data_IF_429322685958
#
_entry.id   IF_429322685958
#
_cell.length_a   1.000
_cell.length_b   1.000
_cell.length_c   1.000
_cell.angle_alpha   90.00
_cell.angle_beta   90.00
_cell.angle_gamma   90.00
#
_symmetry.space_group_name_H-M   'P 1'
#
loop_
_entity.id
_entity.type
_entity.pdbx_description
1 polymer ?
#
# COMPACT_ATOMS: atom_id res chain seq x y z
N UNK A 1 -8.00 19.99 -30.37
CA UNK A 1 -8.81 20.03 -29.22
C UNK A 1 -8.03 18.90 -28.51
N UNK A 2 -8.34 17.20 -29.40
CA UNK A 2 -7.95 16.20 -28.72
C UNK A 2 -6.90 16.14 -27.52
N UNK A 3 -5.63 16.30 -28.79
CA UNK A 3 -4.01 15.66 -28.35
C UNK A 3 -3.98 16.88 -27.23
N UNK A 4 -4.52 18.33 -27.02
CA UNK A 4 -4.32 19.31 -26.04
C UNK A 4 -4.32 19.02 -24.83
N UNK A 5 -6.33 18.54 -24.78
CA UNK A 5 -6.63 18.17 -23.40
C UNK A 5 -5.86 16.53 -22.99
N UNK A 6 -5.28 15.74 -23.82
CA UNK A 6 -4.59 14.33 -23.59
C UNK A 6 -3.53 14.74 -22.77
N UNK A 7 -2.76 16.09 -23.12
CA UNK A 7 -1.30 16.46 -22.64
C UNK A 7 -2.32 17.09 -21.05
N UNK A 8 -3.00 18.27 -21.17
CA UNK A 8 -3.50 19.16 -20.00
C UNK A 8 -3.43 17.79 -19.07
N UNK A 9 -4.62 16.85 -18.95
CA UNK A 9 -5.27 16.05 -18.24
C UNK A 9 -3.80 15.01 -17.32
N UNK A 10 -3.00 14.44 -18.60
CA UNK A 10 -1.32 14.09 -18.01
C UNK A 10 -0.50 14.75 -17.20
N UNK A 11 -0.42 16.31 -17.30
CA UNK A 11 0.23 17.22 -16.37
C UNK A 11 -0.32 17.06 -15.31
N UNK A 12 -1.57 17.51 -15.48
CA UNK A 12 -2.62 17.42 -14.08
C UNK A 12 -2.34 16.18 -13.02
N UNK A 13 -2.25 14.78 -13.48
CA UNK A 13 -2.30 13.79 -13.32
C UNK A 13 -0.87 13.86 -12.51
N UNK A 14 0.34 14.21 -13.35
CA UNK A 14 1.73 13.98 -12.47
C UNK A 14 1.87 15.22 -11.65
N UNK A 15 1.13 16.26 -11.90
CA UNK A 15 1.44 16.99 -10.66
C UNK A 15 0.84 17.02 -9.45
N UNK A 16 -0.63 16.08 -9.44
CA UNK A 16 -1.33 15.67 -8.57
C UNK A 16 -0.67 14.78 -7.30
N UNK A 17 -0.14 13.85 -8.22
CA UNK A 17 1.10 12.74 -8.24
C UNK A 17 2.04 12.99 -6.96
N UNK A 18 2.65 13.75 -7.64
CA UNK A 18 4.21 14.35 -7.14
C UNK A 18 3.88 15.29 -5.98
N UNK A 19 2.70 16.46 -6.18
CA UNK A 19 2.72 17.23 -4.98
C UNK A 19 2.11 15.89 -4.02
N UNK A 20 1.29 15.03 -3.94
CA UNK A 20 0.94 13.91 -2.99
C UNK A 20 2.45 13.19 -2.49
N UNK A 21 3.23 12.95 -3.54
CA UNK A 21 5.20 12.29 -2.76
C UNK A 21 5.23 13.41 -1.83
N UNK A 22 5.69 14.82 -2.14
CA UNK A 22 6.04 15.92 -1.80
C UNK A 22 5.75 15.65 0.03
N UNK A 23 4.02 15.90 0.08
CA UNK A 23 3.69 15.99 1.65
C UNK A 23 4.27 14.73 2.33
N UNK A 24 4.53 13.58 1.85
CA UNK A 24 5.34 12.39 2.66
C UNK A 24 6.57 12.83 3.26
N UNK A 25 7.19 13.36 1.93
CA UNK A 25 8.69 14.07 2.39
C UNK A 25 8.99 14.81 3.47
N UNK A 26 8.08 16.06 3.35
CA UNK A 26 7.54 17.03 4.22
C UNK A 26 7.32 16.56 5.56
N UNK A 27 6.66 15.94 5.75
CA UNK A 27 5.20 15.09 7.03
C UNK A 27 6.23 14.93 8.20
N UNK A 28 7.67 14.48 7.93
CA UNK A 28 8.52 14.08 9.33
C UNK A 28 9.09 15.24 9.73
N UNK A 29 9.08 16.12 9.04
CA UNK A 29 9.82 17.37 9.30
C UNK A 29 9.55 18.44 10.59
N UNK A 30 9.81 19.01 11.73
CA UNK A 30 9.30 20.09 12.55
C UNK A 30 8.75 21.11 12.33
N UNK A 31 9.16 21.59 10.67
CA UNK A 31 8.28 22.56 10.31
C UNK A 31 7.00 22.25 9.96
N UNK A 32 7.09 21.47 9.17
CA UNK A 32 5.77 20.87 8.74
C UNK A 32 4.72 20.67 9.63
N UNK A 33 5.30 19.93 10.42
CA UNK A 33 4.44 18.83 11.91
C UNK A 33 4.27 20.11 12.45
N UNK A 34 4.56 21.34 12.86
CA UNK A 34 4.27 22.84 13.71
C UNK A 34 3.07 23.26 13.04
N UNK A 35 3.03 24.08 11.18
CA UNK A 35 2.32 24.59 10.53
C UNK A 35 0.84 23.35 10.26
N UNK A 36 1.23 22.21 10.62
CA UNK A 36 0.35 21.53 10.46
C UNK A 36 -0.86 20.98 11.08
N UNK A 37 -0.22 21.35 12.28
CA UNK A 37 -1.18 21.46 13.68
C UNK A 37 -1.82 22.78 13.80
N UNK A 38 -1.05 23.67 13.26
CA UNK A 38 -1.53 25.31 13.00
C UNK A 38 -3.18 25.00 12.32
N UNK A 39 -2.71 24.74 10.93
CA UNK A 39 -3.69 24.42 10.05
C UNK A 39 -5.00 23.41 10.17
N UNK A 40 -4.57 21.96 10.83
CA UNK A 40 -5.64 21.41 11.77
C UNK A 40 -6.36 22.44 13.09
N UNK A 41 -5.96 23.14 13.79
CA UNK A 41 -6.61 23.50 14.80
C UNK A 41 -7.47 24.46 14.26
N UNK A 42 -7.23 25.32 13.03
CA UNK A 42 -7.83 26.32 12.50
C UNK A 42 -9.30 25.60 11.50
N UNK A 43 -8.83 24.67 10.56
CA UNK A 43 -9.93 23.30 10.25
C UNK A 43 -10.69 22.96 11.10
N UNK A 44 -10.70 22.28 12.36
CA UNK A 44 -11.36 22.63 13.08
C UNK A 44 -12.42 23.33 13.84
N UNK A 45 -12.34 24.42 13.80
CA UNK A 45 -13.31 25.40 13.88
C UNK A 45 -14.45 25.42 12.73
N UNK A 46 -14.22 24.91 11.50
CA UNK A 46 -14.78 25.39 10.52
C UNK A 46 -15.65 24.23 9.68
N UNK A 47 -15.24 23.09 9.48
CA UNK A 47 -16.04 22.01 8.73
C UNK A 47 -15.67 20.47 9.63
N UNK A 48 -14.39 20.36 9.58
CA UNK A 48 -14.25 18.65 9.89
C UNK A 48 -13.02 18.80 11.46
N UNK A 49 -14.42 17.87 12.24
CA UNK A 49 -14.02 17.59 13.64
C UNK A 49 -12.59 16.52 13.69
N UNK A 50 -11.67 16.92 14.48
CA UNK A 50 -10.87 15.61 14.32
C UNK A 50 -9.90 16.05 13.59
N UNK A 51 -9.10 14.67 12.97
CA UNK A 51 -7.99 14.40 12.25
C UNK A 51 -8.72 14.46 10.59
N UNK A 52 -9.85 15.51 10.14
CA UNK A 52 -10.14 15.53 8.82
C UNK A 52 -9.96 16.29 7.93
N UNK A 53 -8.59 17.18 8.43
CA UNK A 53 -7.27 17.67 7.11
C UNK A 53 -6.75 16.61 6.86
N UNK A 54 -6.07 15.56 7.66
CA UNK A 54 -5.20 14.68 7.35
C UNK A 54 -5.99 13.77 6.25
N UNK A 55 -7.02 13.54 6.39
CA UNK A 55 -8.21 12.58 5.55
C UNK A 55 -8.34 13.36 4.28
N UNK A 56 -8.49 14.81 4.34
CA UNK A 56 -8.92 15.37 3.13
C UNK A 56 -7.85 15.19 1.75
N UNK A 57 -6.55 15.55 2.70
CA UNK A 57 -5.12 16.06 1.48
C UNK A 57 -4.66 14.65 1.39
N UNK A 58 -4.46 13.83 1.82
CA UNK A 58 -4.01 12.29 1.76
C UNK A 58 -4.92 11.53 1.20
N UNK A 59 -6.26 11.48 1.08
CA UNK A 59 -7.33 10.70 0.67
C UNK A 59 -7.84 11.56 -0.92
N UNK A 60 -8.33 12.70 -0.52
CA UNK A 60 -9.00 13.02 -1.90
C UNK A 60 -8.26 13.42 -3.07
N UNK A 61 -6.60 13.74 -3.05
CA UNK A 61 -5.51 13.72 -4.25
C UNK A 61 -5.45 12.21 -4.99
N UNK A 62 -5.71 11.51 -4.31
CA UNK A 62 -5.43 9.94 -4.89
C UNK A 62 -6.20 9.32 -5.19
N UNK A 63 -8.22 9.62 -4.56
CA UNK A 63 -9.56 9.54 -5.16
C UNK A 63 -9.34 10.32 -6.58
N UNK A 64 -9.18 11.57 -6.83
CA UNK A 64 -9.00 12.11 -7.71
C UNK A 64 -8.14 11.84 -9.01
N UNK A 65 -7.05 11.31 -8.46
CA UNK A 65 -5.95 10.54 -9.86
C UNK A 65 -6.70 9.25 -9.93
N UNK A 66 -7.22 8.78 -9.47
CA UNK A 66 -7.82 7.72 -9.77
C UNK A 66 -9.15 7.91 -10.95
N UNK A 67 -9.73 8.89 -10.58
CA UNK A 67 -10.64 9.32 -11.66
C UNK A 67 -10.52 10.03 -12.32
N UNK A 68 -9.90 10.68 -12.73
CA UNK A 68 -8.95 11.46 -13.88
C UNK A 68 -7.84 10.60 -14.93
N UNK A 69 -7.53 9.15 -14.13
CA UNK A 69 -6.80 8.24 -14.93
C UNK A 69 -8.01 7.10 -15.70
N UNK A 70 -9.10 7.18 -14.96
CA UNK A 70 -10.78 6.59 -15.38
C UNK A 70 -11.35 7.14 -16.54
N UNK A 71 -11.52 8.73 -16.64
CA UNK A 71 -11.87 9.26 -17.45
C UNK A 71 -10.24 9.34 -18.88
N UNK A 72 -9.25 9.58 -18.36
CA UNK A 72 -8.24 9.65 -19.16
C UNK A 72 -8.07 7.90 -20.15
N UNK A 73 -8.39 7.05 -19.57
CA UNK A 73 -8.38 5.80 -20.20
C UNK A 73 -9.52 5.53 -21.08
N UNK A 74 -10.59 5.86 -21.10
CA UNK A 74 -11.89 5.96 -21.15
C UNK A 74 -12.05 6.65 -22.45
N UNK A 75 -11.40 8.34 -22.57
CA UNK A 75 -11.37 8.71 -23.85
C UNK A 75 -10.16 8.37 -24.94
N UNK A 76 -9.22 7.50 -24.10
CA UNK A 76 -8.03 7.39 -25.24
C UNK A 76 -9.10 6.49 -26.30
N UNK A 77 -8.50 6.63 -28.22
CA UNK A 77 -8.75 5.41 -28.85
C UNK A 77 -8.22 4.47 -28.35
N UNK A 78 -8.74 3.32 -29.20
CA UNK A 78 -8.75 1.90 -28.88
C UNK A 78 -7.28 1.73 -29.78
N UNK A 79 -7.14 2.04 -30.76
CA UNK A 79 -6.10 2.10 -31.64
C UNK A 79 -4.65 2.77 -31.09
N UNK A 80 -4.63 4.08 -31.03
CA UNK A 80 -3.42 5.25 -30.32
C UNK A 80 -2.98 4.15 -28.51
N UNK A 81 -3.86 3.52 -28.22
CA UNK A 81 -3.47 2.85 -27.03
C UNK A 81 -2.07 1.92 -26.92
N UNK A 82 -2.28 0.71 -28.07
CA UNK A 82 -1.59 -0.27 -28.39
C UNK A 82 -0.09 0.53 -28.68
N UNK A 83 0.10 1.21 -29.41
CA UNK A 83 1.33 1.71 -30.14
C UNK A 83 1.57 2.60 -29.42
N UNK A 84 1.69 3.40 -28.63
CA UNK A 84 2.07 4.76 -27.78
C UNK A 84 2.21 3.84 -26.17
N UNK A 85 1.50 3.22 -26.00
CA UNK A 85 2.08 2.06 -24.51
C UNK A 85 3.51 1.43 -25.10
N UNK A 86 3.09 0.61 -26.04
CA UNK A 86 4.21 0.09 -26.95
C UNK A 86 5.77 0.65 -26.79
N UNK A 87 5.45 2.00 -27.27
CA UNK A 87 6.81 2.79 -27.65
C UNK A 87 7.25 3.64 -26.52
N UNK A 88 6.22 4.09 -25.39
CA UNK A 88 6.90 4.15 -23.95
C UNK A 88 7.11 2.97 -23.02
N UNK A 89 6.54 2.30 -23.11
CA UNK A 89 7.03 1.03 -22.02
C UNK A 89 8.53 0.58 -22.83
N UNK A 90 8.76 0.55 -24.03
CA UNK A 90 10.09 0.14 -24.59
C UNK A 90 11.05 0.88 -24.01
N UNK A 91 11.31 2.33 -23.65
CA UNK A 91 12.06 3.60 -23.38
C UNK A 91 12.17 3.49 -22.06
N UNK A 92 11.36 2.86 -21.52
CA UNK A 92 11.08 3.34 -19.71
C UNK A 92 11.09 1.92 -19.14
N UNK A 93 10.96 0.77 -20.06
CA UNK A 93 11.42 -0.74 -19.21
C UNK A 93 12.70 -1.73 -19.61
N UNK A 94 13.61 -0.54 -20.58
CA UNK A 94 14.88 -0.94 -20.87
C UNK A 94 15.45 -1.59 -19.46
N UNK A 95 15.89 -2.90 -19.54
CA UNK A 95 16.52 -3.45 -18.49
C UNK A 95 18.11 -2.59 -18.20
N UNK A 96 18.08 -1.86 -17.19
CA UNK A 96 18.97 -1.33 -17.20
C UNK A 96 20.28 -2.63 -15.69
N UNK A 97 19.29 -3.48 -15.47
CA UNK A 97 20.50 -4.56 -14.42
C UNK A 97 19.63 -5.69 -14.82
N UNK A 98 20.80 -6.38 -15.75
CA UNK A 98 19.91 -8.03 -15.82
C UNK A 98 20.45 -9.12 -15.06
N UNK A 99 21.40 -8.64 -14.05
CA UNK A 99 21.51 -9.70 -12.47
C UNK A 99 21.61 -9.27 -11.84
N UNK A 100 19.75 -9.54 -10.84
CA UNK A 100 20.12 -9.91 -9.59
C UNK A 100 19.31 -10.74 -9.01
N UNK A 101 19.20 -11.41 -7.76
CA UNK A 101 18.58 -12.46 -7.15
C UNK A 101 16.85 -11.96 -7.26
N UNK A 102 16.55 -10.37 -7.54
CA UNK A 102 15.18 -9.94 -7.70
C UNK A 102 14.91 -9.65 -9.19
N UNK A 103 15.31 -10.33 -10.38
CA UNK A 103 14.99 -10.35 -11.79
C UNK A 103 15.57 -9.11 -12.22
N UNK A 104 14.73 -9.07 -13.16
CA UNK A 104 15.43 -7.63 -14.43
C UNK A 104 14.64 -6.40 -14.14
N UNK A 105 15.44 -5.23 -13.80
CA UNK A 105 14.74 -4.54 -12.90
C UNK A 105 15.21 -3.17 -14.00
N UNK A 106 14.37 -2.40 -14.24
CA UNK A 106 13.72 -1.11 -14.90
C UNK A 106 14.62 -0.06 -14.17
N UNK A 107 14.72 1.02 -15.46
CA UNK A 107 15.67 2.42 -14.76
C UNK A 107 14.52 3.04 -13.59
N UNK A 108 13.22 2.90 -14.48
CA UNK A 108 12.01 3.51 -13.39
C UNK A 108 11.62 2.66 -12.24
N UNK A 109 12.40 1.52 -11.85
CA UNK A 109 12.32 0.58 -11.29
C UNK A 109 13.12 0.91 -9.85
N UNK A 110 14.11 1.26 -10.49
CA UNK A 110 14.96 1.49 -9.57
C UNK A 110 15.27 2.87 -9.45
N UNK A 111 14.58 3.73 -9.28
CA UNK A 111 14.45 5.10 -9.37
C UNK A 111 13.25 5.08 -8.25
N UNK A 112 12.04 4.59 -8.43
CA UNK A 112 10.97 4.07 -7.20
C UNK A 112 11.37 3.59 -6.39
N UNK A 113 12.37 2.18 -6.46
CA UNK A 113 13.00 2.08 -4.92
C UNK A 113 13.71 2.46 -4.24
N UNK A 114 14.19 3.70 -5.16
CA UNK A 114 15.02 4.34 -4.22
C UNK A 114 14.54 5.30 -3.58
N UNK A 115 13.43 6.25 -4.18
CA UNK A 115 12.36 7.32 -3.60
C UNK A 115 11.78 6.68 -2.42
N UNK A 116 11.15 5.18 -2.13
CA UNK A 116 11.12 4.85 -1.34
C UNK A 116 11.80 4.89 -0.26
N UNK A 117 13.09 4.16 -0.46
CA UNK A 117 14.34 4.07 0.40
C UNK A 117 14.43 5.08 0.82
N UNK A 118 14.46 6.16 0.49
CA UNK A 118 15.36 7.74 0.90
C UNK A 118 13.57 8.09 1.45
N UNK A 119 12.96 7.96 1.24
CA UNK A 119 11.29 8.46 1.94
C UNK A 119 11.33 7.70 3.49
N UNK A 120 11.85 6.01 3.25
CA UNK A 120 11.83 5.37 4.55
C UNK A 120 12.56 6.00 5.41
N UNK A 121 14.43 6.28 4.56
CA UNK A 121 15.03 6.58 5.90
C UNK A 121 15.12 8.15 6.18
N UNK A 122 14.70 8.72 5.57
CA UNK A 122 14.30 10.50 5.92
C UNK A 122 13.31 10.33 6.88
N UNK A 123 12.21 9.29 6.59
CA UNK A 123 10.94 9.62 7.64
C UNK A 123 12.00 9.10 9.06
N UNK A 124 12.25 7.77 8.56
CA UNK A 124 12.84 7.34 10.31
C UNK A 124 14.16 8.11 11.03
N UNK A 125 14.97 8.66 10.41
CA UNK A 125 16.08 9.77 10.47
C UNK A 125 15.37 11.03 11.02
N UNK A 126 14.74 12.01 10.58
CA UNK A 126 13.86 12.85 10.96
C UNK A 126 13.03 12.81 12.35
N UNK A 127 12.44 11.67 12.13
CA UNK A 127 11.59 11.40 14.23
C UNK A 127 12.17 10.56 14.70
N UNK A 128 13.43 9.94 14.95
CA UNK A 128 14.32 9.29 15.43
C UNK A 128 14.92 10.50 16.19
N UNK A 129 15.65 11.01 15.43
CA UNK A 129 16.49 12.84 15.81
C UNK A 129 15.31 13.67 16.59
N UNK A 130 14.40 13.67 16.48
CA UNK A 130 13.25 14.32 17.19
C UNK A 130 13.30 13.72 18.50
N UNK A 131 12.90 12.75 18.81
CA UNK A 131 12.85 12.16 19.92
C UNK A 131 13.62 11.80 21.19
N UNK A 132 15.18 11.77 20.03
CA UNK A 132 16.75 11.80 21.22
C UNK A 132 16.28 12.75 21.52
N UNK A 133 16.10 13.98 20.67
CA UNK A 133 16.34 15.66 21.28
C UNK A 133 14.98 15.40 22.34
N UNK A 134 14.22 15.38 22.47
CA UNK A 134 12.91 15.28 23.83
C UNK A 134 12.56 14.20 24.36
N UNK A 135 14.03 13.75 24.38
CA UNK A 135 13.59 12.41 25.40
C UNK A 135 13.25 12.57 27.04
N UNK A 136 12.44 12.99 27.41
CA UNK A 136 12.16 13.02 28.83
C UNK A 136 12.18 11.63 29.17
N UNK A 137 12.37 11.35 30.20
CA UNK A 137 12.07 9.73 31.22
C UNK A 137 10.36 9.99 31.28
N UNK A 138 9.54 8.88 30.47
CA UNK A 138 8.52 8.65 30.67
C UNK A 138 8.09 8.94 32.48
N UNK A 139 6.72 9.84 33.07
CA UNK A 139 6.45 8.88 34.38
C UNK A 139 5.58 7.87 34.36
N UNK A 140 5.37 7.08 33.22
CA UNK A 140 4.54 5.94 33.78
C UNK A 140 5.44 4.48 33.64
N UNK A 141 6.34 4.74 33.14
CA UNK A 141 7.42 3.40 32.82
C UNK A 141 8.36 4.01 33.22
N UNK A 142 9.09 3.22 34.32
CA UNK A 142 10.27 3.57 34.86
C UNK A 142 11.34 2.98 34.46
N UNK A 143 11.85 3.30 32.95
CA UNK A 143 12.80 2.87 31.94
C UNK A 143 13.94 3.36 32.56
N UNK A 144 14.87 2.63 32.22
CA UNK A 144 16.02 3.24 31.57
C UNK A 144 16.07 4.23 30.21
N UNK A 145 17.33 4.96 30.13
CA UNK A 145 17.88 5.54 29.35
C UNK A 145 17.78 4.70 27.99
N UNK A 146 18.43 3.53 27.57
CA UNK A 146 18.63 3.24 26.73
C UNK A 146 17.18 2.36 26.41
N UNK A 147 16.68 1.77 27.43
CA UNK A 147 15.63 1.00 26.98
C UNK A 147 14.48 1.95 26.50
N UNK A 148 14.41 3.22 26.56
CA UNK A 148 13.49 4.46 26.21
C UNK A 148 14.09 4.53 24.62
N UNK A 149 15.35 4.48 24.57
CA UNK A 149 15.84 4.96 23.10
C UNK A 149 16.17 4.02 21.91
N UNK A 150 15.76 2.56 22.79
CA UNK A 150 15.14 1.59 22.25
C UNK A 150 14.06 1.40 21.74
N UNK A 151 12.84 1.77 22.57
CA UNK A 151 11.57 1.39 22.52
C UNK A 151 11.19 2.78 21.95
N UNK A 152 11.79 3.53 21.51
CA UNK A 152 11.50 4.83 19.97
C UNK A 152 11.95 4.64 18.86
N UNK A 153 13.21 3.29 18.47
CA UNK A 153 13.79 2.99 17.48
C UNK A 153 12.31 2.18 17.31
N UNK A 154 11.75 1.20 17.89
CA UNK A 154 11.16 0.08 17.63
C UNK A 154 10.02 0.69 16.86
N UNK A 155 8.99 2.10 18.19
CA UNK A 155 7.91 2.64 17.74
C UNK A 155 8.01 3.18 16.37
N UNK A 156 9.26 3.53 15.46
CA UNK A 156 9.67 4.07 14.50
C UNK A 156 9.62 3.70 13.14
N UNK A 157 10.17 2.17 13.93
CA UNK A 157 9.95 0.83 12.53
C UNK A 157 8.27 0.70 12.28
N UNK A 158 7.01 1.01 13.14
CA UNK A 158 6.33 0.93 13.06
C UNK A 158 5.70 2.16 12.18
N UNK A 159 6.43 3.10 12.04
CA UNK A 159 5.81 4.26 11.01
C UNK A 159 6.53 4.14 10.16
N UNK A 160 7.64 3.27 9.55
CA UNK A 160 8.02 2.51 8.23
C UNK A 160 7.16 1.50 8.01
N UNK A 161 6.58 0.86 8.73
CA UNK A 161 5.27 -0.25 8.50
C UNK A 161 4.37 0.34 8.27
N UNK A 162 3.67 1.84 8.08
CA UNK A 162 2.80 2.26 7.85
C UNK A 162 2.67 3.23 6.77
N UNK A 163 4.01 3.33 6.45
CA UNK A 163 4.41 3.99 5.07
C UNK A 163 4.72 3.16 3.91
N UNK A 164 4.66 1.49 3.90
CA UNK A 164 5.08 0.26 3.07
C UNK A 164 3.31 0.05 2.94
N UNK A 165 2.26 0.21 4.32
CA UNK A 165 0.75 -0.17 4.23
C UNK A 165 0.26 0.74 2.81
N UNK A 166 -0.01 1.97 3.39
CA UNK A 166 -0.44 3.14 2.74
C UNK A 166 -0.25 2.79 1.26
N UNK A 167 1.16 2.34 0.56
CA UNK A 167 1.12 2.04 -0.42
C UNK A 167 1.06 0.89 -1.23
N UNK A 168 0.43 0.16 -0.04
CA UNK A 168 0.70 -1.55 -0.38
C UNK A 168 -0.51 -2.29 -1.45
N UNK A 169 -1.61 -1.19 -1.51
CA UNK A 169 -2.74 -1.92 -2.32
C UNK A 169 -2.83 -0.97 -3.33
N UNK A 170 -2.08 -0.07 -4.13
CA UNK A 170 -1.97 0.78 -5.45
C UNK A 170 -1.58 -0.29 -6.03
N UNK A 171 -0.73 -1.57 -6.46
CA UNK A 171 -0.18 -2.08 -6.99
C UNK A 171 -1.17 -3.15 -7.40
N UNK A 172 -2.28 -3.79 -7.16
CA UNK A 172 -2.96 -4.74 -6.85
C UNK A 172 -4.64 -4.11 -7.58
N UNK A 173 -4.91 -3.07 -8.00
CA UNK A 173 -5.69 -2.10 -7.99
C UNK A 173 -5.65 -2.77 -10.21
N UNK A 174 -6.54 -3.24 -10.70
CA UNK A 174 -6.67 -3.68 -12.28
C UNK A 174 -7.46 -2.66 -12.93
N UNK A 175 -8.89 -1.73 -12.64
CA UNK A 175 -9.72 -1.04 -13.17
C UNK A 175 -9.31 0.14 -12.66
N UNK A 176 -9.11 0.74 -11.66
CA UNK A 176 -8.56 1.88 -11.06
C UNK A 176 -6.77 1.94 -10.60
N UNK A 177 -6.33 1.40 -11.71
CA UNK A 177 -4.66 1.24 -11.70
C UNK A 177 -4.05 2.74 -11.84
N UNK A 178 -3.25 3.16 -10.99
CA UNK A 178 -2.37 4.15 -10.81
C UNK A 178 -1.51 3.81 -12.29
N UNK A 179 -0.73 3.13 -12.15
CA UNK A 179 0.25 2.08 -12.23
C UNK A 179 -0.27 2.30 -14.05
N UNK A 180 -0.91 1.83 -14.29
CA UNK A 180 -1.51 1.57 -15.84
C UNK A 180 -1.29 3.07 -16.55
N UNK A 181 -1.64 3.67 -16.09
CA UNK A 181 -1.23 5.47 -16.53
C UNK A 181 0.13 6.04 -16.19
N UNK A 182 0.95 4.87 -16.14
CA UNK A 182 2.51 4.95 -16.30
C UNK A 182 2.67 3.66 -17.26
N UNK A 183 1.92 2.93 -17.79
CA UNK A 183 2.65 2.51 -18.45
C UNK A 183 3.02 0.92 -18.10
N UNK A 184 3.10 0.70 -16.82
CA UNK A 184 3.78 -0.85 -16.03
C UNK A 184 2.23 -1.49 -16.27
N UNK A 185 2.19 -2.52 -16.47
CA UNK A 185 1.71 -4.06 -16.96
C UNK A 185 0.84 -4.60 -15.26
N UNK A 186 -0.09 -5.16 -15.26
CA UNK A 186 -0.39 -5.79 -14.35
C UNK A 186 0.51 -6.69 -13.33
N UNK A 187 0.62 -7.37 -14.17
CA UNK A 187 1.92 -8.79 -13.74
C UNK A 187 2.83 -8.19 -13.28
N UNK A 188 3.30 -6.89 -13.34
CA UNK A 188 4.27 -6.47 -12.78
C UNK A 188 4.54 -5.48 -11.78
N UNK A 189 2.98 -5.32 -11.87
CA UNK A 189 2.78 -4.58 -10.41
C UNK A 189 2.54 -5.28 -9.30
N UNK A 190 2.48 -6.48 -9.60
CA UNK A 190 2.07 -7.56 -8.01
C UNK A 190 3.29 -7.84 -7.84
N UNK A 191 4.09 -7.84 -8.37
CA UNK A 191 5.73 -7.95 -7.59
C UNK A 191 6.24 -6.57 -6.79
N UNK A 192 5.40 -5.05 -7.02
CA UNK A 192 5.77 -4.57 -5.70
C UNK A 192 4.86 -4.65 -4.87
N UNK A 193 3.42 -4.97 -4.88
CA UNK A 193 2.67 -5.36 -3.45
C UNK A 193 3.47 -6.35 -2.72
N UNK A 194 4.15 -7.61 -3.45
CA UNK A 194 5.14 -8.15 -2.78
C UNK A 194 5.89 -7.72 -2.13
N UNK A 195 6.66 -6.53 -2.77
CA UNK A 195 7.65 -5.67 -1.81
C UNK A 195 7.38 -4.96 -1.07
N UNK A 196 6.31 -4.40 -1.27
CA UNK A 196 5.62 -3.59 -0.01
C UNK A 196 5.44 -4.05 0.96
N UNK A 197 4.48 -5.34 0.55
CA UNK A 197 3.82 -6.25 1.86
C UNK A 197 5.25 -6.77 2.88
N UNK A 198 6.46 -7.65 2.07
CA UNK A 198 7.31 -7.98 3.07
C UNK A 198 8.07 -6.63 3.51
N UNK A 199 8.23 -5.70 2.86
CA UNK A 199 8.86 -4.75 4.00
C UNK A 199 7.91 -3.85 5.24
N UNK A 200 6.64 -4.09 4.91
CA UNK A 200 5.60 -3.79 5.94
C UNK A 200 5.64 -4.94 6.84
N UNK A 201 5.88 -5.79 6.81
CA UNK A 201 5.69 -6.99 7.88
C UNK A 201 6.99 -7.17 8.29
N UNK A 202 7.92 -6.85 7.91
CA UNK A 202 9.34 -6.55 8.30
C UNK A 202 9.44 -5.37 8.92
N UNK A 203 9.08 -4.63 8.87
CA UNK A 203 8.87 -3.25 10.15
C UNK A 203 8.41 -3.45 11.31
N UNK A 204 7.13 -3.89 10.32
CA UNK A 204 6.10 -4.34 11.89
C UNK A 204 6.32 -5.48 12.73
N UNK A 205 7.35 -6.32 12.59
CA UNK A 205 8.01 -7.41 13.24
C UNK A 205 8.84 -6.74 13.89
N UNK A 206 9.71 -5.63 13.41
CA UNK A 206 10.64 -4.85 14.45
C UNK A 206 9.98 -4.02 15.09
N UNK A 207 9.01 -3.63 14.79
CA UNK A 207 8.08 -2.61 15.88
C UNK A 207 7.88 -3.81 17.01
N UNK A 208 6.74 -5.06 16.70
CA UNK A 208 6.06 -5.52 17.89
C UNK A 208 7.19 -5.90 18.80
N UNK A 209 7.78 -6.96 17.88
CA UNK A 209 9.47 -7.85 18.78
C UNK A 209 10.07 -6.87 20.06
N UNK A 210 10.20 -5.38 19.11
CA UNK A 210 11.25 -4.26 19.74
C UNK A 210 10.37 -4.10 21.21
N UNK A 211 9.08 -3.65 20.91
CA UNK A 211 8.20 -3.09 21.76
C UNK A 211 7.87 -4.38 22.88
N UNK A 212 7.57 -5.33 22.80
CA UNK A 212 7.55 -6.68 23.40
C UNK A 212 9.20 -6.75 24.22
N UNK A 213 10.31 -6.70 23.68
CA UNK A 213 11.41 -6.96 24.44
C UNK A 213 11.42 -5.98 25.06
N UNK A 214 11.39 -4.94 25.07
CA UNK A 214 11.64 -4.06 26.13
C UNK A 214 10.58 -3.95 27.71
N UNK A 215 8.90 -4.36 27.24
CA UNK A 215 8.22 -4.86 28.31
C UNK A 215 8.72 -5.64 28.84
N UNK A 216 9.18 -6.85 28.04
CA UNK A 216 9.77 -8.17 29.00
C UNK A 216 10.91 -7.59 30.22
N UNK A 217 11.94 -7.20 29.73
CA UNK A 217 13.19 -6.76 30.57
C UNK A 217 12.62 -5.71 31.47
N UNK A 218 12.00 -4.87 31.55
CA UNK A 218 11.23 -3.67 32.24
C UNK A 218 10.01 -4.47 32.99
N UNK A 219 9.31 -6.13 33.23
CA UNK A 219 8.67 -6.42 34.03
C UNK A 219 7.04 -5.70 33.78
N UNK A 220 6.87 -4.98 32.77
CA UNK A 220 5.24 -4.38 32.50
C UNK A 220 4.64 -5.41 30.79
N UNK A 221 5.30 -6.11 30.59
CA UNK A 221 5.04 -7.00 29.60
C UNK A 221 3.33 -7.48 29.55
N UNK A 222 3.04 -8.22 31.06
CA UNK A 222 1.74 -8.91 31.17
C UNK A 222 0.53 -7.70 31.34
N UNK A 223 1.08 -6.58 32.22
CA UNK A 223 -0.15 -5.27 32.06
C UNK A 223 0.25 -4.73 31.20
N UNK A 224 1.11 -4.25 29.92
CA UNK A 224 0.71 -3.80 28.50
C UNK A 224 -0.06 -4.85 27.52
N UNK A 225 0.43 -5.50 27.16
CA UNK A 225 -0.15 -6.87 26.25
C UNK A 225 -1.91 -6.82 26.11
N UNK A 226 -2.25 -6.46 27.22
CA UNK A 226 -3.60 -6.97 27.50
C UNK A 226 -4.54 -5.73 27.67
N UNK A 227 -3.10 -4.32 27.77
CA UNK A 227 -4.36 -3.22 27.58
C UNK A 227 -5.31 -3.00 26.33
N UNK A 228 -6.56 -2.92 26.51
CA UNK A 228 -8.00 -2.36 25.98
C UNK A 228 -8.12 -0.44 25.58
N UNK A 229 -7.01 0.20 25.66
CA UNK A 229 -6.61 1.75 26.29
C UNK A 229 -7.82 2.26 25.28
N UNK A 230 -8.38 2.95 26.37
CA UNK A 230 -9.54 4.10 26.34
C UNK A 230 -9.81 5.12 25.08
N UNK A 231 -8.49 5.58 25.27
CA UNK A 231 -7.57 6.89 24.26
C UNK A 231 -6.31 6.51 23.73
N UNK A 232 -6.02 6.79 22.12
CA UNK A 232 -4.94 6.62 21.79
C UNK A 232 -4.86 5.27 21.42
N UNK A 233 -3.21 4.62 21.38
CA UNK A 233 -2.99 3.25 20.56
C UNK A 233 -3.44 1.86 21.46
N UNK A 234 -4.51 1.02 20.61
CA UNK A 234 -4.77 -0.20 21.58
C UNK A 234 -3.57 -1.00 21.35
N UNK A 235 -3.03 -1.38 22.24
CA UNK A 235 -1.82 -2.40 22.32
C UNK A 235 -2.00 -3.93 21.60
N UNK A 236 -3.58 -4.26 22.50
CA UNK A 236 -3.81 -5.42 22.16
C UNK A 236 -4.50 -5.99 20.77
N UNK A 237 -4.68 -4.72 20.11
CA UNK A 237 -5.24 -5.16 18.87
C UNK A 237 -4.16 -4.40 17.79
N UNK A 238 -3.04 -3.83 18.32
CA UNK A 238 -2.09 -4.45 17.67
C UNK A 238 -1.04 -5.37 17.72
N UNK A 239 -1.30 -6.18 18.66
CA UNK A 239 -0.80 -7.70 18.93
C UNK A 239 -1.74 -9.04 17.55
N UNK A 240 -3.18 -8.25 17.50
CA UNK A 240 -3.98 -9.13 16.87
C UNK A 240 -3.30 -8.43 15.45
N UNK A 241 -3.07 -7.22 14.79
CA UNK A 241 -2.76 -6.91 13.87
C UNK A 241 -1.46 -7.61 13.22
N UNK A 242 -0.38 -7.94 14.30
CA UNK A 242 0.77 -8.28 13.92
C UNK A 242 0.95 -9.63 13.57
N UNK A 243 -0.19 -10.37 14.35
CA UNK A 243 0.00 -11.89 14.30
C UNK A 243 -0.78 -12.15 12.88
N UNK A 244 -1.87 -11.46 12.60
CA UNK A 244 -2.58 -11.52 11.46
C UNK A 244 -1.95 -11.21 10.08
N UNK A 245 -0.72 -9.62 10.58
CA UNK A 245 0.31 -9.74 9.31
C UNK A 245 1.05 -10.94 8.77
N UNK A 246 1.58 -11.54 9.89
CA UNK A 246 2.46 -12.55 9.97
C UNK A 246 1.72 -14.02 9.31
N UNK A 247 0.72 -14.45 9.77
CA UNK A 247 -0.27 -15.82 9.15
C UNK A 247 -0.45 -15.39 7.45
N UNK A 248 -0.91 -13.90 7.06
CA UNK A 248 -0.82 -13.20 5.78
C UNK A 248 0.44 -13.26 5.07
N UNK A 249 1.54 -12.83 5.58
CA UNK A 249 2.77 -12.95 5.05
C UNK A 249 3.61 -14.70 5.03
N UNK A 250 3.46 -15.28 6.08
CA UNK A 250 3.71 -16.87 5.78
C UNK A 250 3.04 -17.91 4.66
N UNK A 251 1.68 -17.45 4.69
CA UNK A 251 0.70 -18.19 4.05
C UNK A 251 1.05 -17.56 2.29
N UNK A 252 1.63 -16.37 2.23
CA UNK A 252 1.94 -15.87 1.02
C UNK A 252 3.26 -16.25 0.36
N UNK A 253 3.85 -16.89 1.11
CA UNK A 253 5.57 -17.17 0.46
C UNK A 253 5.51 -17.84 -0.65
N UNK A 254 6.42 -18.07 -1.33
CA UNK A 254 6.32 -18.75 -2.98
C UNK A 254 6.44 -20.09 -2.40
N UNK A 255 6.77 -20.74 -1.68
CA UNK A 255 7.18 -22.03 -1.04
C UNK A 255 5.40 -22.51 -0.53
N UNK A 256 5.13 -21.97 -0.04
CA UNK A 256 3.42 -22.26 0.33
C UNK A 256 2.23 -22.37 -0.50
N UNK A 257 2.52 -20.76 -0.94
CA UNK A 257 1.45 -20.67 -2.10
C UNK A 257 1.74 -21.49 -3.54
N UNK A 258 3.18 -21.54 -4.00
CA UNK A 258 2.90 -22.76 -5.22
C UNK A 258 3.04 -24.39 -4.67
N UNK A 259 2.56 -24.84 -2.95
CA UNK A 259 2.58 -26.58 -3.05
C UNK A 259 1.01 -26.43 -2.50
N UNK A 260 0.24 -25.24 -1.70
CA UNK A 260 -0.28 -24.45 -1.39
C UNK A 260 -1.61 -23.76 -1.44
N UNK A 261 -2.12 -23.35 -2.61
CA UNK A 261 -2.62 -22.11 -3.09
C UNK A 261 -4.20 -21.50 -2.30
N UNK A 262 -4.65 -22.76 -2.15
CA UNK A 262 -5.67 -22.60 -1.23
C UNK A 262 -5.69 -22.08 0.45
N UNK A 263 -4.67 -22.45 1.09
CA UNK A 263 -4.24 -21.63 2.54
C UNK A 263 -3.66 -20.38 1.95
N UNK A 264 -2.79 -20.07 0.77
CA UNK A 264 -2.46 -18.63 0.45
C UNK A 264 -3.86 -18.13 0.19
N UNK A 265 -4.78 -18.31 -0.69
CA UNK A 265 -5.57 -18.14 -0.87
C UNK A 265 -6.66 -17.32 0.20
N UNK A 266 -7.30 -18.56 0.81
CA UNK A 266 -7.94 -18.23 2.66
C UNK A 266 -7.71 -16.87 3.75
N UNK A 267 -5.76 -17.29 3.56
CA UNK A 267 -5.11 -16.55 4.79
C UNK A 267 -5.10 -15.46 4.43
N UNK A 268 -4.68 -15.30 3.07
CA UNK A 268 -5.01 -13.53 2.25
C UNK A 268 -5.91 -12.79 2.72
N UNK A 269 -7.25 -13.64 2.30
CA UNK A 269 -8.42 -12.48 3.29
C UNK A 269 -8.43 -12.05 4.57
N UNK A 270 -7.74 -12.37 5.44
CA UNK A 270 -7.35 -11.86 6.71
C UNK A 270 -6.94 -10.27 6.72
N UNK A 271 -6.78 -9.54 5.23
CA UNK A 271 -6.47 -8.48 5.46
C UNK A 271 -7.42 -7.76 5.64
N UNK A 272 -8.55 -7.69 5.67
CA UNK A 272 -10.13 -7.43 6.50
C UNK A 272 -9.36 -7.49 8.06
N UNK A 273 -9.50 -8.75 8.51
CA UNK A 273 -9.34 -8.56 9.77
C UNK A 273 -8.05 -7.90 10.37
N UNK A 274 -6.76 -7.83 9.10
CA UNK A 274 -5.78 -6.83 9.47
C UNK A 274 -5.95 -5.21 9.57
N UNK A 275 -7.07 -4.82 8.50
CA UNK A 275 -7.56 -3.41 8.56
C UNK A 275 -8.10 -3.02 9.69
N UNK A 276 -9.21 -3.55 10.48
CA UNK A 276 -10.24 -3.45 11.16
C UNK A 276 -9.12 -3.24 12.11
N UNK A 277 -8.45 -4.33 12.92
CA UNK A 277 -7.28 -4.14 13.86
C UNK A 277 -6.36 -2.79 13.84
N UNK A 278 -5.65 -3.05 12.88
CA UNK A 278 -4.63 -1.83 12.51
C UNK A 278 -5.62 -0.28 12.84
N UNK A 279 -6.56 -0.32 12.45
CA UNK A 279 -7.97 0.92 12.73
C UNK A 279 -7.71 1.02 14.15
N UNK A 280 -7.52 0.11 15.36
CA UNK A 280 -7.74 0.11 16.48
C UNK A 280 -6.62 0.15 17.27
N UNK A 281 -5.84 -0.01 16.58
CA UNK A 281 -4.30 0.01 16.94
C UNK A 281 -3.40 1.19 16.86
N UNK A 282 -3.64 2.08 15.70
CA UNK A 282 -2.91 2.37 15.17
C UNK A 282 -3.92 4.27 15.43
N UNK A 283 -5.20 4.23 15.09
CA UNK A 283 -5.83 5.26 15.67
C UNK A 283 -6.42 6.15 13.87
N UNK A 284 -7.53 7.21 13.82
CA UNK A 284 -7.88 7.71 12.90
C UNK A 284 -7.14 8.31 11.93
N UNK A 285 -6.23 8.98 13.08
CA UNK A 285 -5.10 9.83 12.09
C UNK A 285 -4.27 9.19 11.09
N UNK A 286 -3.34 7.78 11.81
CA UNK A 286 -2.41 6.74 11.23
C UNK A 286 -3.71 6.13 10.14
N UNK A 287 -4.85 5.72 10.32
CA UNK A 287 -5.43 4.79 9.66
C UNK A 287 -6.33 6.00 8.17
N UNK A 288 -6.17 7.28 8.60
CA UNK A 288 -6.28 7.82 7.56
C UNK A 288 -5.22 7.99 6.43
N UNK A 289 -3.87 7.84 6.69
CA UNK A 289 -3.07 7.85 5.28
C UNK A 289 -2.83 6.30 4.87
N UNK A 290 -3.77 5.47 5.52
CA UNK A 290 -4.25 4.24 4.35
C UNK A 290 -5.24 4.16 3.70
N UNK A 291 -6.69 4.76 4.27
CA UNK A 291 -7.27 4.63 3.69
C UNK A 291 -7.17 5.18 2.56
N UNK A 292 -7.03 6.02 1.55
CA UNK A 292 -7.02 6.01 0.22
C UNK A 292 -6.73 4.56 -0.51
N UNK A 293 -5.93 3.80 -0.42
CA UNK A 293 -5.42 2.69 -1.16
C UNK A 293 -6.73 1.53 -0.59
N UNK A 294 -7.22 1.66 0.45
CA UNK A 294 -8.19 0.65 1.21
C UNK A 294 -9.00 0.80 0.28
N UNK A 295 -9.73 2.32 0.39
CA UNK A 295 -11.19 3.03 -0.52
C UNK A 295 -10.64 2.37 -2.15
N UNK A 296 -9.87 2.90 -2.88
CA UNK A 296 -9.80 2.51 -4.05
C UNK A 296 -9.54 0.99 -4.24
N UNK A 297 -9.18 0.18 -3.35
CA UNK A 297 -9.06 -1.64 -3.21
C UNK A 297 -10.90 -1.87 -3.43
N UNK A 298 -11.12 -1.21 -2.24
CA UNK A 298 -12.84 -1.49 -2.33
C UNK A 298 -13.73 -1.17 -3.51
N UNK A 299 -13.61 -0.16 -3.72
CA UNK A 299 -14.17 -0.05 -4.92
C UNK A 299 -13.76 -0.64 -6.55
N UNK A 300 -12.29 -1.03 -6.53
CA UNK A 300 -11.87 -1.59 -7.50
C UNK A 300 -12.60 -3.45 -7.38
N UNK A 301 -12.53 -3.85 -6.50
CA UNK A 301 -13.01 -5.02 -5.82
C UNK A 301 -15.18 -5.13 -6.42
N UNK A 302 -15.61 -4.07 -5.62
CA UNK A 302 -17.33 -3.83 -6.32
C UNK A 302 -17.23 -3.88 -7.81
N UNK A 303 -16.72 -3.06 -8.46
CA UNK A 303 -17.14 -2.83 -9.99
C UNK A 303 -16.38 -4.48 -10.34
N UNK A 304 -15.45 -5.51 -10.09
CA UNK A 304 -15.30 -6.88 -10.75
C UNK A 304 -16.33 -7.73 -10.46
N UNK A 305 -16.87 -7.42 -9.06
CA UNK A 305 -17.96 -8.03 -8.74
C UNK A 305 -19.54 -7.52 -9.95
N UNK A 306 -19.61 -6.32 -9.98
CA UNK A 306 -20.76 -5.98 -11.09
C UNK A 306 -20.39 -6.62 -12.39
N UNK A 307 -19.06 -6.30 -12.48
CA UNK A 307 -18.90 -6.56 -14.16
C UNK A 307 -18.30 -8.68 -14.27
N UNK A 308 -18.10 -9.33 -13.00
CA UNK A 308 -18.17 -10.57 -13.41
C UNK A 308 -19.07 -11.05 -14.50
N UNK A 309 -19.03 -11.87 -15.29
CA UNK A 309 -19.65 -12.55 -16.80
C UNK A 309 -19.49 -14.14 -15.53
N UNK A 310 -21.28 -14.90 -16.12
CA UNK A 310 -21.31 -15.91 -15.87
C UNK A 310 -20.18 -17.09 -16.81
N UNK A 311 -19.86 -18.23 -15.66
CA UNK A 311 -19.29 -19.62 -16.59
C UNK A 311 -19.19 -19.64 -17.61
N UNK A 312 -17.80 -19.20 -18.50
CA UNK A 312 -17.78 -19.60 -19.49
C UNK A 312 -17.57 -20.97 -19.83
N UNK A 313 -17.53 -22.44 -20.44
CA UNK A 313 -17.77 -23.54 -21.12
C UNK A 313 -16.34 -23.60 -22.25
N UNK A 314 -15.48 -24.67 -21.51
CA UNK A 314 -14.14 -24.72 -22.01
C UNK A 314 -14.14 -25.75 -23.23
N UNK A 315 -14.72 -24.91 -24.68
CA UNK A 315 -14.47 -26.04 -25.81
C UNK A 315 -13.76 -26.92 -26.21
N UNK A 316 -12.35 -26.61 -25.53
CA UNK A 316 -11.31 -27.87 -26.36
C UNK A 316 -9.89 -27.30 -25.35
N UNK A 317 -9.49 -28.59 -24.90
CA UNK A 317 -7.76 -28.11 -24.25
C UNK A 317 -7.10 -28.90 -25.15
N UNK A 318 -5.94 -28.28 -25.59
CA UNK A 318 -4.26 -28.73 -26.27
C UNK A 318 -3.26 -28.88 -25.23
N UNK A 319 -2.29 -30.05 -24.70
CA UNK A 319 -0.89 -29.72 -24.08
C UNK A 319 -0.17 -29.83 -25.72
N UNK A 320 0.59 -28.79 -25.24
CA UNK A 320 1.48 -28.74 -26.36
C UNK A 320 2.68 -29.17 -26.50
N UNK A 321 4.05 -29.46 -27.39
CA UNK A 321 4.97 -30.22 -27.06
C UNK A 321 5.74 -29.37 -26.19
N UNK A 322 5.62 -27.72 -26.25
CA UNK A 322 6.40 -26.77 -24.94
C UNK A 322 6.11 -26.36 -23.93
N UNK A 323 5.09 -27.27 -23.37
CA UNK A 323 4.10 -27.65 -21.84
C UNK A 323 3.53 -25.75 -22.27
N UNK A 324 2.84 -26.10 -23.15
CA UNK A 324 1.56 -24.84 -23.12
C UNK A 324 0.62 -25.25 -23.32
N UNK A 325 -0.23 -24.83 -22.62
CA UNK A 325 -1.71 -25.18 -22.39
C UNK A 325 -2.38 -24.61 -23.50
N UNK A 326 -3.06 -25.03 -24.59
CA UNK A 326 -4.00 -23.86 -25.66
C UNK A 326 -5.44 -24.24 -25.30
N UNK A 327 -6.03 -23.15 -24.59
CA UNK A 327 -7.91 -23.53 -24.29
C UNK A 327 -8.81 -22.67 -25.45
N UNK A 328 -9.38 -23.44 -26.25
CA UNK A 328 -10.65 -22.91 -26.42
C UNK A 328 -11.94 -21.99 -26.10
N UNK A 329 -12.13 -21.05 -25.65
CA UNK A 329 -13.22 -20.31 -24.90
C UNK A 329 -14.61 -19.83 -26.55
N UNK A 330 -16.02 -20.50 -26.23
CA UNK A 330 -16.78 -19.60 -26.72
C UNK A 330 -16.75 -17.97 -26.79
N UNK A 331 -16.90 -17.54 -27.88
CA UNK A 331 -16.99 -15.83 -27.55
C UNK A 331 -17.82 -15.12 -27.21
N UNK A 332 -19.12 -16.07 -27.29
CA UNK A 332 -20.42 -15.44 -26.54
C UNK A 332 -20.64 -16.42 -25.53
N UNK A 333 -20.78 -16.65 -24.20
CA UNK A 333 -21.81 -18.04 -23.36
C UNK A 333 -23.07 -17.91 -24.13
N UNK A 334 -23.95 -17.08 -24.78
CA UNK A 334 -25.31 -16.92 -25.03
C UNK A 334 -25.91 -17.99 -26.11
N UNK A 335 -24.71 -18.52 -26.99
CA UNK A 335 -25.05 -19.05 -28.05
C UNK A 335 -25.60 -20.21 -28.49
N UNK A 336 -25.46 -21.47 -27.48
CA UNK A 336 -25.29 -22.82 -27.48
C UNK A 336 -26.56 -23.09 -26.53
N UNK A 337 -27.80 -22.65 -25.70
CA UNK A 337 -28.69 -23.04 -25.46
C UNK A 337 -29.71 -23.49 -26.46
N UNK A 338 -29.62 -23.11 -27.82
CA UNK A 338 -30.27 -23.41 -28.80
C UNK A 338 -30.42 -24.37 -30.13
N UNK A 339 -29.34 -25.65 -29.33
CA UNK A 339 -29.30 -26.54 -30.43
C UNK A 339 -28.86 -28.05 -29.52
N UNK A 340 -29.92 -28.05 -28.32
CA UNK A 340 -29.82 -29.42 -27.76
C UNK A 340 -31.71 -29.44 -27.60
#
# INVERSE_FOLDING_TARGET
>A
MGKTMFLLLRILMIITFSAWIVLWFLKPTNGWTRKWKEFEDNMQRIIFKYNGADFLVFTFPIIGLAMLGLVYTNLQPKRASRSRVRRYAAALSNPLIIRTPLGILSGIEALAMCLLLTLLGWTFYCRISNDYKKLIPAKPLKLTIWQLKFLKIATRCGLLAEICLALLLFPILRGLSILRLLGIQFEASVRYHIWLGTSMVFFATLHGAGTLFVWGISHYIQNEMRMWQKQGRIYLAGEITLITGLIIWMSSLPVVRRKRFYVFYYMHHLYIVFLVFFLFHAGDRHFYMVFPGAFLFGLDKLFRIIQSRPLTQILSVRILPSKVIELDLPKDSSKRKLEN
#
